data_IF_224193408535
#
_entry.id   IF_224193408535
#
_cell.length_a   1.000
_cell.length_b   1.000
_cell.length_c   1.000
_cell.angle_alpha   90.00
_cell.angle_beta   90.00
_cell.angle_gamma   90.00
#
_symmetry.space_group_name_H-M   'P 1'
#
loop_
_entity.id
_entity.type
_entity.pdbx_description
1 polymer ?
#
# COMPACT_ATOMS: atom_id res chain seq x y z
N UNK A 1 5.35 5.55 -3.93
CA UNK A 1 4.65 4.38 -3.30
C UNK A 1 5.50 3.69 -1.88
N UNK A 2 6.49 4.35 -1.24
CA UNK A 2 6.95 4.49 0.04
C UNK A 2 6.45 3.52 0.93
N UNK A 3 5.26 4.67 1.66
CA UNK A 3 4.60 3.98 2.93
C UNK A 3 3.85 2.36 2.22
N UNK A 4 3.66 2.03 1.18
CA UNK A 4 3.12 0.41 0.61
C UNK A 4 4.42 -0.32 0.91
N UNK A 5 5.79 -0.07 0.83
CA UNK A 5 6.64 -1.06 0.75
C UNK A 5 6.67 -1.28 2.56
N UNK A 6 6.89 0.14 3.34
CA UNK A 6 6.52 -0.34 4.88
C UNK A 6 5.34 -1.13 5.27
N UNK A 7 4.15 -0.64 4.89
CA UNK A 7 3.28 -1.54 5.42
C UNK A 7 4.01 -3.41 4.63
N UNK A 8 4.18 -3.06 3.51
CA UNK A 8 4.22 -5.13 3.31
C UNK A 8 5.18 -5.43 4.31
N UNK A 9 6.45 -4.78 4.44
CA UNK A 9 7.43 -5.36 5.64
C UNK A 9 6.89 -5.21 6.78
N UNK A 10 6.04 -4.60 7.01
CA UNK A 10 4.96 -4.86 8.61
C UNK A 10 4.39 -5.89 8.56
N UNK A 11 4.15 -6.51 7.30
CA UNK A 11 3.17 -7.76 7.48
C UNK A 11 4.08 -8.89 7.70
N UNK A 12 5.15 -8.73 6.94
CA UNK A 12 6.06 -9.95 7.23
C UNK A 12 6.67 -9.99 8.19
N UNK A 13 7.32 -8.99 8.82
CA UNK A 13 7.89 -9.04 10.12
C UNK A 13 6.92 -9.37 11.35
N UNK A 14 4.88 -9.24 10.91
CA UNK A 14 4.35 -9.74 11.62
C UNK A 14 3.92 -11.63 11.68
N UNK A 15 4.15 -11.70 10.41
CA UNK A 15 3.81 -13.06 10.15
C UNK A 15 2.35 -13.06 9.60
N UNK A 16 2.09 -12.02 9.30
CA UNK A 16 0.58 -11.92 8.89
C UNK A 16 0.23 -11.94 7.04
N UNK A 17 -1.21 -11.92 6.74
CA UNK A 17 -1.25 -11.84 5.46
C UNK A 17 -2.33 -10.80 5.38
N UNK A 18 -2.65 -10.20 4.29
CA UNK A 18 -3.69 -9.45 4.26
C UNK A 18 -4.62 -9.87 2.58
N UNK A 19 -6.01 -9.97 2.28
CA UNK A 19 -6.50 -9.86 1.08
C UNK A 19 -7.42 -8.65 0.37
N UNK A 20 -7.53 -7.56 1.84
CA UNK A 20 -7.69 -6.53 1.00
C UNK A 20 -7.28 -5.16 1.69
N UNK A 21 -6.78 -4.34 0.83
CA UNK A 21 -6.31 -2.59 0.83
C UNK A 21 -7.23 -1.95 0.53
N UNK A 22 -6.97 -0.96 1.51
CA UNK A 22 -7.48 0.36 1.79
C UNK A 22 -7.28 1.56 1.45
N UNK A 23 -7.32 2.31 0.57
CA UNK A 23 -6.65 4.00 0.49
C UNK A 23 -7.70 4.95 0.87
N UNK A 24 -7.01 5.96 1.33
CA UNK A 24 -8.06 7.20 2.22
C UNK A 24 -6.91 8.79 2.15
N UNK A 25 -7.83 9.28 1.01
CA UNK A 25 -6.55 10.46 0.15
C UNK A 25 -7.69 11.93 0.88
N UNK A 26 -7.17 12.64 1.81
CA UNK A 26 -7.16 13.87 1.93
C UNK A 26 -6.40 14.91 1.50
N UNK A 27 -7.26 15.51 0.49
CA UNK A 27 -7.33 16.86 -0.21
C UNK A 27 -6.63 18.07 0.67
N UNK A 28 -6.10 19.08 -0.01
CA UNK A 28 -5.82 20.14 0.54
C UNK A 28 -6.97 21.33 0.68
N UNK A 29 -6.62 21.86 1.31
CA UNK A 29 -7.48 23.30 1.22
C UNK A 29 -7.36 24.37 0.64
N UNK A 30 -6.19 24.33 0.35
CA UNK A 30 -5.77 24.95 -0.54
C UNK A 30 -6.44 24.69 -2.24
N UNK A 31 -6.83 23.75 -2.54
CA UNK A 31 -7.40 23.42 -3.67
C UNK A 31 -8.95 24.24 -3.82
N UNK A 32 -9.27 24.88 -2.39
CA UNK A 32 -10.80 25.89 -2.34
C UNK A 32 -10.36 26.74 -2.35
N UNK A 33 -9.00 27.68 -1.32
CA UNK A 33 -8.67 28.89 -1.74
C UNK A 33 -8.03 29.30 -2.85
N UNK A 34 -7.51 28.78 -4.13
CA UNK A 34 -7.33 29.06 -5.11
C UNK A 34 -8.34 29.18 -6.12
N UNK A 35 -8.10 30.83 -6.55
CA UNK A 35 -9.26 31.10 -7.26
C UNK A 35 -9.79 30.39 -8.62
N UNK A 36 -8.85 30.32 -9.45
CA UNK A 36 -8.40 29.37 -10.13
C UNK A 36 -9.07 27.49 -10.42
N UNK A 37 -8.31 27.20 -9.37
CA UNK A 37 -8.93 25.29 -9.04
C UNK A 37 -10.05 25.43 -8.54
N UNK A 38 -10.53 26.10 -7.34
CA UNK A 38 -11.97 26.13 -7.26
C UNK A 38 -13.19 27.03 -8.03
N UNK A 39 -12.41 27.51 -9.24
CA UNK A 39 -13.60 27.52 -10.37
C UNK A 39 -13.79 26.18 -11.12
N UNK A 40 -12.60 24.96 -11.02
CA UNK A 40 -12.83 24.05 -11.45
C UNK A 40 -13.16 22.32 -10.72
N UNK A 41 -13.16 22.98 -10.04
CA UNK A 41 -14.12 22.12 -9.18
C UNK A 41 -15.44 21.95 -8.73
N UNK A 42 -16.28 21.05 -8.67
CA UNK A 42 -17.62 21.05 -9.06
C UNK A 42 -17.95 20.05 -7.94
N UNK A 43 -16.91 19.46 -7.32
CA UNK A 43 -17.53 18.03 -6.56
C UNK A 43 -18.02 18.97 -5.15
N UNK A 44 -18.10 18.13 -4.32
CA UNK A 44 -18.32 17.88 -3.09
C UNK A 44 -17.25 18.56 -1.55
N UNK A 45 -17.87 19.68 -1.34
CA UNK A 45 -17.00 20.48 -0.24
C UNK A 45 -17.40 19.58 1.71
N UNK A 46 -16.10 19.50 1.92
CA UNK A 46 -16.62 19.08 3.39
C UNK A 46 -16.06 20.12 4.32
N UNK A 47 -16.61 20.75 5.44
CA UNK A 47 -16.00 21.87 6.31
C UNK A 47 -15.59 20.73 7.48
N UNK A 48 -14.00 21.20 7.74
CA UNK A 48 -13.90 20.67 8.64
C UNK A 48 -14.01 21.38 10.30
N UNK A 49 -13.97 21.09 11.38
CA UNK A 49 -14.21 21.18 12.63
C UNK A 49 -13.52 22.59 13.30
N UNK A 50 -12.23 22.98 12.15
CA UNK A 50 -12.16 24.25 12.47
C UNK A 50 -12.35 25.30 11.22
N UNK A 51 -13.77 25.12 10.71
CA UNK A 51 -14.90 26.13 10.17
C UNK A 51 -13.57 25.99 8.37
N UNK A 52 -12.32 25.09 8.14
CA UNK A 52 -11.75 25.40 7.35
C UNK A 52 -12.56 24.44 5.76
N UNK A 53 -12.88 24.42 4.37
CA UNK A 53 -13.28 24.04 3.39
C UNK A 53 -12.37 23.10 2.91
N UNK A 54 -12.48 22.03 2.58
CA UNK A 54 -11.51 21.11 1.80
C UNK A 54 -12.59 20.11 0.99
N UNK A 55 -12.19 19.95 -0.51
CA UNK A 55 -12.80 18.64 -1.35
C UNK A 55 -12.91 17.35 -0.51
N UNK A 56 -13.71 16.76 -0.52
CA UNK A 56 -14.44 15.67 0.11
C UNK A 56 -13.53 14.88 -0.23
N UNK A 57 -12.60 14.09 0.76
CA UNK A 57 -11.75 12.94 0.66
C UNK A 57 -12.48 11.79 -0.60
N UNK A 58 -10.93 11.25 -1.08
CA UNK A 58 -11.18 10.10 -1.57
C UNK A 58 -10.71 9.05 -0.93
N UNK A 59 -11.84 7.64 -0.95
CA UNK A 59 -11.62 6.29 -0.24
C UNK A 59 -11.87 5.55 -2.03
N UNK A 60 -11.12 4.61 -1.37
CA UNK A 60 -11.51 3.11 -2.29
C UNK A 60 -10.38 1.90 -1.02
N UNK A 61 -11.33 0.84 -1.63
CA UNK A 61 -10.87 -0.55 -1.37
C UNK A 61 -10.44 -1.41 -2.72
N UNK A 62 -9.67 -2.53 -2.40
CA UNK A 62 -8.94 -3.52 -3.62
C UNK A 62 -9.27 -4.79 -2.85
N UNK A 63 -9.98 -5.70 -3.59
CA UNK A 63 -9.49 -7.09 -2.49
C UNK A 63 -8.73 -7.72 -3.50
N UNK A 64 -7.33 -8.20 -3.21
CA UNK A 64 -6.42 -9.09 -3.73
C UNK A 64 -7.16 -10.43 -4.22
N UNK A 65 -6.52 -11.02 -4.84
CA UNK A 65 -7.01 -12.57 -5.86
C UNK A 65 -6.58 -13.45 -4.66
N UNK A 66 -5.71 -13.30 -3.67
CA UNK A 66 -5.07 -13.99 -2.36
C UNK A 66 -4.82 -13.65 -1.15
N UNK A 67 -4.94 -14.09 -0.42
CA UNK A 67 -4.05 -13.56 0.90
C UNK A 67 -2.57 -13.34 0.68
N UNK A 68 -1.76 -12.25 0.71
CA UNK A 68 -0.42 -12.41 1.06
C UNK A 68 0.01 -11.34 1.70
N UNK A 69 1.46 -11.36 1.64
CA UNK A 69 2.30 -10.10 1.98
C UNK A 69 3.22 -9.80 1.22
N UNK A 70 3.66 -10.17 -0.03
CA UNK A 70 4.17 -9.15 -1.24
C UNK A 70 4.39 -8.19 -1.25
N UNK A 71 5.09 -7.28 -1.56
CA UNK A 71 6.05 -6.15 -1.86
C UNK A 71 5.30 -5.90 -3.47
N UNK A 72 5.36 -6.50 -3.94
CA UNK A 72 5.11 -6.65 -5.59
C UNK A 72 3.89 -6.31 -5.59
N UNK A 73 2.44 -7.50 -4.98
CA UNK A 73 1.44 -7.56 -5.74
C UNK A 73 0.98 -6.87 -4.92
N UNK A 74 1.50 -6.24 -3.52
CA UNK A 74 0.27 -5.03 -2.77
C UNK A 74 0.83 -3.33 -2.92
N UNK A 75 1.80 -3.35 -3.62
CA UNK A 75 1.87 -1.84 -4.30
C UNK A 75 1.56 -2.13 -5.71
N UNK A 76 1.51 -3.13 -6.67
CA UNK A 76 0.43 -3.34 -7.85
C UNK A 76 -1.06 -2.66 -7.70
N UNK A 77 -1.95 -3.43 -6.91
CA UNK A 77 -2.89 -3.02 -6.48
C UNK A 77 -3.13 -1.93 -5.68
N UNK A 78 -2.64 -1.12 -5.28
CA UNK A 78 -2.61 -0.29 -4.65
C UNK A 78 -2.12 1.26 -5.85
N UNK A 79 -1.05 0.57 -6.52
CA UNK A 79 -0.88 1.10 -7.88
C UNK A 79 -2.42 1.94 -8.73
N UNK A 80 -3.23 1.04 -8.85
CA UNK A 80 -4.35 0.93 -9.36
C UNK A 80 -5.33 1.18 -9.06
N UNK A 81 -5.48 1.06 -7.54
CA UNK A 81 -6.27 1.89 -6.65
C UNK A 81 -6.40 3.05 -6.31
N UNK A 82 -5.01 3.94 -6.71
CA UNK A 82 -4.38 4.88 -6.61
C UNK A 82 -5.19 5.84 -7.98
N UNK A 83 -4.91 4.88 -9.03
CA UNK A 83 -5.30 5.45 -10.32
C UNK A 83 -6.40 5.68 -10.38
N UNK A 84 -7.71 4.68 -10.03
CA UNK A 84 -9.25 4.80 -10.13
C UNK A 84 -9.11 6.04 -9.31
N UNK A 85 -9.31 6.40 -7.66
CA UNK A 85 -10.13 6.76 -6.94
C UNK A 85 -9.34 8.17 -6.75
N UNK A 86 -7.98 9.06 -7.45
CA UNK A 86 -7.59 10.14 -7.05
C UNK A 86 -7.60 11.02 -8.28
N UNK A 87 -8.02 12.26 -8.04
CA UNK A 87 -8.45 13.35 -9.25
C UNK A 87 -7.17 13.66 -8.90
N UNK A 88 -6.32 13.96 -10.32
CA UNK A 88 -4.98 14.17 -10.54
C UNK A 88 -4.89 15.86 -10.56
N UNK A 89 -5.85 16.79 -10.79
CA UNK A 89 -6.08 17.45 -10.56
C UNK A 89 -6.17 18.71 -9.17
N UNK A 90 -6.09 17.58 -7.99
CA UNK A 90 -6.69 17.81 -6.69
C UNK A 90 -4.91 17.98 -5.91
N UNK A 91 -4.59 18.91 -5.16
CA UNK A 91 -3.58 18.34 -4.07
C UNK A 91 -3.87 17.60 -3.00
N UNK A 92 -3.18 17.11 -3.03
CA UNK A 92 -2.78 15.65 -1.51
C UNK A 92 -2.48 16.13 -0.53
N UNK A 93 -2.91 16.42 0.56
CA UNK A 93 -2.68 16.78 1.70
C UNK A 93 -1.92 15.40 2.75
N UNK A 94 -2.38 14.78 2.67
CA UNK A 94 -2.53 12.71 3.22
C UNK A 94 -3.33 12.03 2.82
N UNK A 95 -2.29 10.62 2.76
CA UNK A 95 -2.43 9.46 2.31
C UNK A 95 -2.36 8.24 3.17
N UNK A 96 -3.50 7.64 3.32
CA UNK A 96 -3.17 6.63 4.59
C UNK A 96 -3.84 5.36 3.66
N UNK A 97 -3.10 3.94 4.38
CA UNK A 97 -3.29 3.14 3.40
C UNK A 97 -3.38 2.19 4.75
N UNK A 98 -4.50 1.47 4.47
CA UNK A 98 -4.81 0.23 5.52
C UNK A 98 -4.73 -1.11 4.71
N UNK A 99 -4.10 -2.11 5.55
CA UNK A 99 -4.26 -3.36 5.68
C UNK A 99 -5.51 -4.52 5.89
N UNK A 100 -6.65 -4.93 5.81
CA UNK A 100 -7.67 -5.29 5.95
C UNK A 100 -7.49 -7.01 6.07
N UNK A 101 -8.82 -7.29 6.46
CA UNK A 101 -8.65 -8.90 6.71
C UNK A 101 -7.41 -9.56 7.04
N UNK A 102 -7.23 -9.46 8.03
CA UNK A 102 -5.59 -9.91 8.63
C UNK A 102 -5.66 -11.29 9.08
N UNK A 103 -4.82 -12.28 8.23
CA UNK A 103 -4.76 -13.59 9.15
C UNK A 103 -3.41 -13.71 9.17
N UNK A 104 -3.05 -14.77 10.13
CA UNK A 104 -1.81 -15.68 10.20
C UNK A 104 -1.52 -16.33 8.57
N UNK A 105 -0.02 -16.11 8.23
CA UNK A 105 0.12 -16.87 7.37
C UNK A 105 -0.39 -18.53 7.48
N UNK A 106 -0.56 -19.30 8.93
CA UNK A 106 -0.54 -20.45 9.27
C UNK A 106 -2.28 -20.88 9.24
N UNK A 107 -3.00 -19.59 8.91
CA UNK A 107 -4.31 -19.75 9.52
C UNK A 107 -5.13 -18.89 7.78
N UNK A 108 -4.55 -19.61 6.67
CA UNK A 108 -4.69 -18.89 5.27
C UNK A 108 -5.87 -20.26 5.13
N UNK A 109 -7.13 -20.11 4.62
CA UNK A 109 -7.87 -20.79 4.22
C UNK A 109 -7.16 -21.87 3.12
N UNK A 110 -6.71 -23.13 2.98
CA UNK A 110 -6.39 -23.53 1.55
C UNK A 110 -7.51 -22.80 0.06
N UNK A 111 -6.69 -22.20 -0.92
CA UNK A 111 -7.92 -21.47 -2.01
C UNK A 111 -8.62 -22.34 -1.84
N UNK A 112 -10.41 -22.23 -2.48
CA UNK A 112 -11.24 -22.42 -3.15
C UNK A 112 -10.77 -23.43 -4.30
N UNK A 113 -10.61 -24.85 -4.11
CA UNK A 113 -10.21 -25.51 -5.26
C UNK A 113 -10.41 -24.98 -6.45
N UNK A 114 -9.87 -24.58 -7.65
CA UNK A 114 -10.29 -24.36 -8.98
C UNK A 114 -10.98 -25.94 -9.13
N UNK A 115 -11.97 -25.24 -10.04
CA UNK A 115 -12.70 -26.47 -10.29
C UNK A 115 -11.98 -27.51 -11.71
N UNK A 116 -11.59 -28.19 -11.53
CA UNK A 116 -10.76 -28.83 -12.76
C UNK A 116 -11.26 -28.44 -14.04
N UNK A 117 -11.27 -27.51 -15.20
CA UNK A 117 -12.03 -27.07 -15.75
C UNK A 117 -11.28 -28.73 -16.56
N UNK A 118 -11.91 -29.39 -17.63
CA UNK A 118 -11.68 -30.75 -18.12
C UNK A 118 -10.68 -30.14 -19.35
N UNK A 119 -10.88 -28.77 -20.45
CA UNK A 119 -9.90 -28.67 -21.09
C UNK A 119 -9.21 -27.16 -20.84
N UNK A 120 -8.98 -27.75 -19.66
CA UNK A 120 -7.98 -26.47 -19.13
C UNK A 120 -6.24 -27.10 -19.39
N UNK A 121 -5.45 -26.71 -20.10
CA UNK A 121 -4.13 -27.27 -20.14
C UNK A 121 -3.75 -27.15 -18.70
N UNK A 122 -3.51 -28.19 -17.85
CA UNK A 122 -2.81 -28.56 -16.53
C UNK A 122 -1.69 -28.26 -16.07
N UNK A 123 -0.95 -28.54 -16.84
CA UNK A 123 0.39 -29.05 -16.71
C UNK A 123 0.92 -27.19 -16.64
N UNK A 124 0.35 -26.63 -17.97
CA UNK A 124 1.17 -25.29 -17.99
C UNK A 124 0.38 -24.31 -16.70
N UNK A 125 -0.69 -24.47 -16.21
CA UNK A 125 -1.66 -23.64 -15.22
C UNK A 125 -0.75 -24.32 -13.83
N UNK A 126 0.01 -25.81 -13.43
CA UNK A 126 0.93 -25.81 -12.49
C UNK A 126 2.14 -25.36 -12.25
N UNK A 127 3.19 -24.93 -13.63
CA UNK A 127 3.86 -24.80 -13.86
C UNK A 127 3.81 -23.22 -13.46
N UNK A 128 2.96 -22.54 -14.11
CA UNK A 128 2.89 -20.81 -13.95
C UNK A 128 2.39 -20.80 -12.20
N UNK A 129 2.10 -21.54 -11.07
CA UNK A 129 1.75 -21.21 -9.62
C UNK A 129 2.95 -21.58 -9.44
N UNK A 130 4.17 -22.70 -9.74
CA UNK A 130 4.93 -23.23 -9.46
C UNK A 130 6.04 -21.88 -9.64
N UNK A 131 5.96 -21.27 -10.58
CA UNK A 131 7.46 -20.60 -10.70
C UNK A 131 7.23 -19.29 -10.08
N UNK A 132 5.75 -18.80 -9.57
CA UNK A 132 4.90 -17.42 -9.27
C UNK A 132 5.51 -17.92 -7.43
N UNK A 133 5.32 -18.94 -7.08
CA UNK A 133 5.57 -18.99 -5.60
C UNK A 133 6.55 -19.56 -5.27
N UNK A 134 8.20 -19.70 -6.17
CA UNK A 134 9.23 -19.67 -6.32
C UNK A 134 10.06 -18.49 -6.29
N UNK A 135 9.13 -17.33 -7.32
CA UNK A 135 9.63 -15.58 -6.97
C UNK A 135 9.33 -15.26 -5.81
N UNK A 136 7.91 -15.91 -4.86
CA UNK A 136 7.36 -15.04 -3.26
C UNK A 136 8.58 -15.87 -2.93
N UNK A 137 8.95 -17.04 -2.84
CA UNK A 137 9.86 -17.68 -1.65
C UNK A 137 10.95 -16.73 -1.84
N UNK A 138 11.99 -16.39 -3.18
CA UNK A 138 12.83 -15.90 -3.42
C UNK A 138 12.84 -14.05 -2.93
N UNK A 139 11.51 -13.37 -2.92
CA UNK A 139 11.28 -12.47 -2.39
C UNK A 139 11.02 -12.16 -0.89
N UNK A 140 10.38 -13.21 -0.18
CA UNK A 140 10.36 -13.88 0.99
C UNK A 140 12.20 -13.28 1.70
N UNK A 141 12.43 -14.49 1.44
CA UNK A 141 14.12 -14.67 1.80
C UNK A 141 14.79 -13.21 1.99
N UNK A 142 14.21 -12.20 1.06
CA UNK A 142 15.07 -11.16 0.79
C UNK A 142 14.58 -9.51 1.63
N UNK A 143 13.05 -9.80 1.85
CA UNK A 143 12.54 -9.05 2.85
C UNK A 143 13.13 -9.57 4.27
N UNK A 144 12.95 -10.70 4.54
CA UNK A 144 13.93 -11.42 5.85
C UNK A 144 15.27 -11.34 6.58
N UNK A 145 15.70 -10.86 5.12
CA UNK A 145 17.11 -10.64 5.54
C UNK A 145 17.17 -9.02 5.53
N UNK A 146 16.41 -8.06 5.30
CA UNK A 146 16.28 -6.72 5.26
C UNK A 146 15.70 -6.43 6.39
N UNK A 147 14.63 -7.33 6.84
CA UNK A 147 14.05 -6.90 8.32
C UNK A 147 15.17 -6.80 9.19
N UNK A 148 16.16 -8.59 9.42
CA UNK A 148 17.27 -8.91 10.15
C UNK A 148 18.51 -7.65 10.37
N UNK A 149 18.53 -7.18 9.01
CA UNK A 149 19.53 -5.55 9.20
C UNK A 149 19.02 -4.88 9.90
N UNK A 150 17.66 -4.19 9.68
CA UNK A 150 16.89 -3.25 10.01
C UNK A 150 16.51 -3.34 11.67
N UNK A 151 16.91 -4.48 12.39
CA UNK A 151 16.41 -5.01 14.00
C UNK A 151 17.43 -4.89 14.31
N UNK A 152 18.54 -5.04 13.47
CA UNK A 152 20.18 -4.78 14.39
C UNK A 152 20.59 -3.26 14.20
N UNK A 153 20.79 -2.91 13.18
CA UNK A 153 21.19 -1.50 12.69
C UNK A 153 20.20 -0.03 12.71
N UNK A 154 18.85 -0.35 13.22
CA UNK A 154 17.97 1.01 12.79
C UNK A 154 17.52 0.49 11.39
N UNK A 155 16.36 1.88 11.84
CA UNK A 155 15.45 2.27 10.66
C UNK A 155 15.77 2.34 9.15
N UNK A 156 16.83 3.40 9.69
CA UNK A 156 17.78 3.75 8.21
C UNK A 156 18.81 3.11 7.92
N UNK A 157 19.24 1.97 8.15
CA UNK A 157 19.98 0.80 7.55
C UNK A 157 20.03 0.52 6.36
N UNK A 158 19.16 0.08 5.75
CA UNK A 158 18.88 0.12 4.61
C UNK A 158 17.53 0.96 3.94
N UNK A 159 18.45 1.77 3.38
CA UNK A 159 17.21 3.13 2.61
C UNK A 159 17.06 2.29 0.82
N UNK A 160 16.13 2.32 0.05
CA UNK A 160 15.69 1.74 -1.58
C UNK A 160 16.33 3.50 -1.93
N UNK A 161 16.65 3.58 -3.19
CA UNK A 161 16.68 4.35 -4.08
C UNK A 161 15.72 5.73 -3.96
N UNK A 162 14.12 4.91 -3.78
CA UNK A 162 12.86 5.28 -4.32
C UNK A 162 12.72 6.49 -2.54
N UNK A 163 13.66 6.00 -1.80
CA UNK A 163 13.75 6.91 -0.50
C UNK A 163 14.20 7.97 -0.61
N UNK A 164 15.17 8.52 -1.39
CA UNK A 164 16.00 9.22 -1.63
C UNK A 164 15.25 9.93 -2.95
N UNK A 165 14.03 10.20 -3.44
CA UNK A 165 13.89 10.65 -4.07
C UNK A 165 13.21 12.31 -3.66
N UNK A 166 13.36 13.23 -4.24
CA UNK A 166 12.85 14.57 -3.94
C UNK A 166 11.10 14.33 -3.56
N UNK A 167 10.81 14.81 -2.50
CA UNK A 167 10.02 14.30 -1.56
C UNK A 167 9.38 13.07 -1.04
N UNK A 168 10.39 12.01 -1.16
CA UNK A 168 10.18 11.61 -0.03
C UNK A 168 10.42 11.44 1.59
N UNK A 169 9.50 10.72 2.26
CA UNK A 169 9.48 11.20 3.57
C UNK A 169 10.26 10.24 4.77
N UNK A 170 10.90 8.97 3.76
CA UNK A 170 11.24 7.81 4.63
C UNK A 170 12.37 8.26 5.96
N UNK A 171 13.00 9.42 5.95
CA UNK A 171 14.19 9.28 6.25
C UNK A 171 13.85 10.21 7.68
N UNK A 172 13.01 10.93 7.46
CA UNK A 172 12.77 11.84 8.56
C UNK A 172 11.55 11.15 9.11
N UNK A 173 10.58 10.93 9.03
CA UNK A 173 9.66 9.51 10.21
C UNK A 173 10.40 8.47 10.41
N UNK A 174 11.28 7.98 9.66
CA UNK A 174 12.40 7.15 10.97
C UNK A 174 12.93 7.73 11.91
N UNK A 175 13.30 8.84 12.01
CA UNK A 175 14.01 9.51 13.33
C UNK A 175 13.14 10.55 13.67
N UNK A 176 11.58 10.16 13.45
CA UNK A 176 10.35 11.20 14.19
C UNK A 176 9.86 9.48 15.00
N UNK A 177 9.37 9.65 16.32
CA UNK A 177 8.76 9.21 17.36
C UNK A 177 7.70 9.81 18.16
N UNK A 178 6.74 9.19 17.91
CA UNK A 178 5.10 9.54 18.39
C UNK A 178 5.09 11.50 17.73
N UNK A 179 5.78 11.79 16.16
CA UNK A 179 5.45 12.76 15.55
C UNK A 179 6.79 13.82 16.01
N UNK A 180 7.46 13.50 17.40
CA UNK A 180 8.61 14.58 17.90
C UNK A 180 10.05 13.76 17.15
N UNK A 181 10.93 14.56 17.08
CA UNK A 181 12.12 14.06 16.20
C UNK A 181 12.63 13.63 17.64
N UNK A 182 12.91 12.43 17.19
CA UNK A 182 14.00 11.80 18.39
C UNK A 182 15.49 11.86 18.02
#
# INVERSE_FOLDING_TARGET
MEMTDILALDLVEKRIVTDQLTLNIAYDVLNLTDPERRQKYTGTIKTDSYGRQAPKDAHGSINLPRHTSSVKIIIDHIMQLFDRVVDPNLLVRKITIGANHILNEGDVPEEVQVQPDLFADHEALEKQKAAEDAELAKERRLQDALLNIKKQFGKNAVLKAMSLQEGATAKDRNQQVGGYKA
#
